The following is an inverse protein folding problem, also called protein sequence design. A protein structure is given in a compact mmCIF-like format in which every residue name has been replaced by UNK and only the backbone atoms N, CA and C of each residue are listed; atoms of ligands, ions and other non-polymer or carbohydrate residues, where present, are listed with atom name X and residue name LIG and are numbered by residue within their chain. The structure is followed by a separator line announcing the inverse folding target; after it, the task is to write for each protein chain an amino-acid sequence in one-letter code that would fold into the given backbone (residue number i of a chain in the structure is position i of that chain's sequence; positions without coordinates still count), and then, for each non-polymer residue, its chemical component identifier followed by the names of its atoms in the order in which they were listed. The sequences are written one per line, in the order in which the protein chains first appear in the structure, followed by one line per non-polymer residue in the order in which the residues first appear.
data_IF_359640254055
#
_entry.id   IF_359640254055
#
_cell.length_a   1.000
_cell.length_b   1.000
_cell.length_c   1.000
_cell.angle_alpha   90.00
_cell.angle_beta   90.00
_cell.angle_gamma   90.00
#
_symmetry.space_group_name_H-M   'P 1'
#
loop_
_entity.id
_entity.type
_entity.pdbx_description
1 polymer ?
#
# COMPACT_ATOMS: atom_id res chain seq x y z
N UNK A 1 -14.30 -11.40 -1.88
CA UNK A 1 -12.69 -11.18 -1.68
C UNK A 1 -12.43 -10.15 -1.14
N UNK A 2 -11.47 -10.75 -0.34
CA UNK A 2 -10.73 -9.78 0.59
C UNK A 2 -10.12 -8.63 -0.02
N UNK A 3 -10.83 -6.99 0.28
CA UNK A 3 -10.13 -6.15 -0.77
C UNK A 3 -8.39 -5.96 0.33
N UNK A 4 -8.22 -6.51 1.57
CA UNK A 4 -7.12 -6.08 2.65
C UNK A 4 -6.37 -7.37 1.65
N UNK A 5 -6.44 -8.64 1.03
CA UNK A 5 -4.97 -9.50 0.32
C UNK A 5 -5.06 -8.75 -1.10
N UNK A 6 -5.92 -8.46 -1.64
CA UNK A 6 -5.93 -7.48 -2.89
C UNK A 6 -4.67 -6.18 -3.06
N UNK A 7 -4.91 -5.20 -1.72
CA UNK A 7 -4.51 -4.46 -1.29
C UNK A 7 -2.64 -4.33 -1.10
N UNK A 8 -3.00 -5.89 0.15
CA UNK A 8 -1.04 -5.95 0.52
C UNK A 8 -0.77 -6.36 -0.70
N UNK A 9 -1.07 -7.05 -1.80
CA UNK A 9 -0.71 -7.87 -2.88
C UNK A 9 -0.48 -6.74 -4.16
N UNK A 10 -0.94 -5.71 -4.10
CA UNK A 10 -0.71 -4.59 -5.05
C UNK A 10 0.04 -3.50 -4.57
N UNK A 11 0.19 -3.16 -2.96
CA UNK A 11 1.82 -2.96 -2.30
C UNK A 11 2.96 -3.65 -2.68
N UNK A 12 3.09 -4.95 -2.38
CA UNK A 12 3.49 -5.61 -2.33
C UNK A 12 4.21 -5.99 -3.88
N UNK A 13 3.53 -5.68 -4.88
CA UNK A 13 4.31 -5.62 -6.48
C UNK A 13 4.79 -4.19 -6.23
N UNK A 14 4.18 -2.88 -6.45
CA UNK A 14 3.90 -1.70 -6.96
C UNK A 14 5.34 -0.99 -5.83
N UNK A 15 5.16 -1.31 -4.57
CA UNK A 15 6.52 -1.06 -3.75
C UNK A 15 7.82 -2.16 -3.12
N UNK A 16 7.69 -3.23 -3.66
CA UNK A 16 8.24 -4.41 -3.26
C UNK A 16 8.60 -4.20 -1.89
N UNK A 17 7.74 -5.14 -1.30
CA UNK A 17 7.79 -5.36 0.24
C UNK A 17 8.37 -6.65 0.41
N UNK A 18 8.92 -7.09 1.53
CA UNK A 18 9.29 -8.64 1.45
C UNK A 18 8.18 -9.83 1.56
N UNK A 19 8.18 -10.42 1.09
CA UNK A 19 7.44 -11.90 1.22
C UNK A 19 6.25 -12.11 1.92
N UNK A 20 6.55 -11.82 3.00
CA UNK A 20 5.90 -11.94 4.24
C UNK A 20 5.25 -10.73 4.97
N UNK A 21 5.28 -9.18 4.20
CA UNK A 21 4.91 -8.09 4.15
C UNK A 21 4.04 -7.32 3.33
N UNK A 22 3.03 -6.69 3.28
CA UNK A 22 2.80 -6.23 4.69
C UNK A 22 1.73 -7.06 5.31
N UNK A 23 2.25 -7.26 6.72
CA UNK A 23 1.36 -8.24 7.59
C UNK A 23 -0.09 -7.63 7.79
N UNK A 24 -1.41 -8.56 8.30
CA UNK A 24 -2.25 -7.47 8.86
C UNK A 24 -2.37 -5.90 9.27
N UNK A 25 -1.40 -6.34 10.26
CA UNK A 25 -1.23 -5.47 11.15
C UNK A 25 -0.57 -4.02 10.67
N UNK A 26 -0.02 -4.21 9.88
CA UNK A 26 0.76 -3.24 9.11
C UNK A 26 0.09 -2.84 8.11
N UNK A 27 -0.65 -3.49 7.21
CA UNK A 27 -1.94 -3.02 6.37
C UNK A 27 -3.08 -2.53 6.92
N UNK A 28 -3.33 -2.39 8.13
CA UNK A 28 -4.20 -1.28 9.16
C UNK A 28 -3.69 -0.22 8.89
N UNK A 29 -2.63 -0.50 9.47
CA UNK A 29 -1.47 0.99 10.07
C UNK A 29 -1.36 2.02 8.59
N UNK A 30 -1.25 1.02 7.42
CA UNK A 30 -0.90 1.75 6.24
C UNK A 30 -2.20 2.45 5.61
N UNK A 31 -3.52 1.68 6.02
CA UNK A 31 -4.83 2.18 5.63
C UNK A 31 -5.50 3.01 6.39
N UNK A 32 -4.73 3.40 7.75
CA UNK A 32 -5.07 4.37 8.79
C UNK A 32 -4.69 5.64 8.58
N UNK A 33 -2.72 5.94 7.88
CA UNK A 33 -2.60 7.02 7.52
C UNK A 33 -2.69 6.95 6.38
N UNK A 34 -3.14 6.66 5.11
CA UNK A 34 -3.55 6.99 3.87
C UNK A 34 -5.00 7.24 4.37
N UNK A 35 -6.15 6.99 5.58
CA UNK A 35 -6.88 7.44 5.17
C UNK A 35 -7.07 9.05 6.37
N UNK A 36 -5.95 8.84 6.91
CA UNK A 36 -6.11 10.19 7.58
C UNK A 36 -5.02 11.56 6.73
N UNK A 37 -4.80 10.96 5.55
CA UNK A 37 -4.02 12.09 4.67
C UNK A 37 -5.30 12.28 3.44
N UNK A 38 -6.05 11.40 3.25
CA UNK A 38 -7.65 11.64 2.45
C UNK A 38 -8.70 12.19 3.16
N UNK A 39 -8.53 12.24 3.96
CA UNK A 39 -9.32 12.99 5.65
C UNK A 39 -9.36 14.39 5.70
N UNK A 40 -7.64 14.23 5.76
CA UNK A 40 -7.03 16.17 4.96
C UNK A 40 -7.65 16.66 3.83
N UNK A 41 -8.18 16.14 3.09
CA UNK A 41 -8.46 16.61 1.83
C UNK A 41 -6.76 16.34 0.33
N UNK A 42 -6.28 15.28 1.23
CA UNK A 42 -5.19 15.18 0.87
C UNK A 42 -4.66 13.90 -0.14
N UNK A 43 -4.58 13.82 -1.51
CA UNK A 43 -4.57 12.93 -2.37
C UNK A 43 -3.35 12.06 -2.18
N UNK A 44 -2.63 11.21 -2.03
CA UNK A 44 -1.96 10.71 -1.08
C UNK A 44 -0.97 10.05 -2.31
N UNK A 45 0.18 10.55 -2.71
CA UNK A 45 1.25 10.23 -4.01
C UNK A 45 2.01 9.30 -3.94
N UNK A 46 2.73 8.80 -5.10
CA UNK A 46 3.33 7.47 -4.89
C UNK A 46 4.25 7.46 -3.75
N UNK A 47 4.81 8.58 -3.26
CA UNK A 47 6.05 8.81 -2.53
C UNK A 47 5.37 9.21 -1.40
N UNK A 48 3.98 9.21 -1.06
CA UNK A 48 3.53 9.33 0.46
C UNK A 48 3.16 8.04 0.65
N UNK A 49 2.86 7.28 -0.09
CA UNK A 49 2.07 6.01 -0.35
C UNK A 49 4.09 4.90 0.24
N UNK A 50 4.80 5.37 -0.56
CA UNK A 50 6.23 4.22 -0.70
C UNK A 50 6.49 5.07 0.81
N UNK A 51 6.72 6.49 1.45
CA UNK A 51 6.94 6.57 2.53
C UNK A 51 6.30 5.89 4.04
N UNK A 52 4.66 5.47 3.78
CA UNK A 52 3.97 5.33 4.69
C UNK A 52 4.07 3.74 5.03
N UNK A 53 4.46 3.05 3.66
CA UNK A 53 4.62 1.32 3.57
C UNK A 53 5.73 1.67 3.99
N UNK A 54 6.87 2.02 3.56
CA UNK A 54 8.85 2.27 4.47
C UNK A 54 8.69 2.41 5.93
N UNK A 55 7.67 3.20 6.28
CA UNK A 55 7.51 3.71 7.71
C UNK A 55 7.22 2.42 8.54
N UNK A 56 6.27 1.23 7.98
CA UNK A 56 5.93 -0.09 8.71
C UNK A 56 6.44 -1.36 7.92
N UNK A 57 6.72 -1.10 6.72
CA UNK A 57 7.61 -2.70 6.41
C UNK A 57 8.95 -1.35 5.43
N UNK A 58 10.19 -1.91 6.57
CA UNK A 58 11.74 -1.18 6.34
C UNK A 58 12.02 -1.56 4.72
N UNK A 59 11.38 -2.95 4.62
CA UNK A 59 12.07 -3.86 3.65
C UNK A 59 11.20 -3.34 2.06
N UNK A 60 10.61 -2.62 2.16
CA UNK A 60 10.18 -1.55 1.18
C UNK A 60 10.61 -1.08 0.18
N UNK A 61 10.87 -1.73 -1.01
CA UNK A 61 12.13 -1.19 -2.31
C UNK A 61 12.76 -1.75 -2.29
N UNK A 62 13.51 -2.91 -1.52
CA UNK A 62 14.09 -3.88 -1.73
C UNK A 62 13.90 -4.97 -2.48
N UNK A 63 12.92 -5.91 -2.82
CA UNK A 63 12.17 -6.49 -3.28
C UNK A 63 11.46 -6.28 -4.74
N UNK A 64 12.14 -6.40 -5.45
CA UNK A 64 11.66 -6.15 -7.41
C UNK A 64 11.20 -7.22 -8.02
N UNK A 65 9.44 -7.29 -7.40
CA UNK A 65 8.67 -8.09 -8.29
C UNK A 65 9.04 -8.03 -9.98
N UNK A 66 9.28 -9.06 -10.64
CA UNK A 66 9.20 -9.30 -11.87
C UNK A 66 7.68 -9.52 -12.43
N UNK A 67 6.48 -8.62 -12.00
CA UNK A 67 4.92 -8.90 -12.38
C UNK A 67 4.80 -7.54 -12.55
N UNK A 68 4.58 -7.04 -13.74
CA UNK A 68 4.01 -5.70 -13.90
C UNK A 68 2.29 -5.53 -13.42
N UNK A 69 2.52 -5.10 -12.08
CA UNK A 69 1.29 -4.55 -11.67
C UNK A 69 1.05 -2.86 -12.30
N UNK A 70 0.78 -2.77 -13.38
CA UNK A 70 -0.23 -2.02 -14.06
C UNK A 70 -0.71 -0.68 -13.25
N UNK A 71 -1.73 -1.93 -12.26
CA UNK A 71 -2.48 -1.03 -11.21
C UNK A 71 -1.55 0.61 -10.96
N UNK A 72 -3.09 1.28 -11.34
CA UNK A 72 -2.97 2.56 -10.93
C UNK A 72 -3.38 3.31 -9.42
N UNK A 73 -2.07 3.93 -9.05
CA UNK A 73 -3.07 4.49 -7.53
C UNK A 73 -3.80 4.93 -7.37
N UNK A 74 -4.71 4.85 -7.99
CA UNK A 74 -6.53 5.34 -7.86
C UNK A 74 -6.97 3.74 -7.45
N UNK A 75 -6.31 2.86 -8.10
CA UNK A 75 -7.22 1.45 -7.71
C UNK A 75 -6.58 1.04 -5.67
N UNK A 76 -5.13 1.08 -5.51
CA UNK A 76 -4.63 1.04 -4.82
C UNK A 76 -5.56 1.93 -3.45
N UNK A 77 -5.73 2.85 -3.82
CA UNK A 77 -6.61 4.27 -2.90
C UNK A 77 -8.02 3.91 -2.71
N UNK A 78 -8.31 3.27 -3.96
CA UNK A 78 -10.11 2.65 -3.80
C UNK A 78 -9.85 1.82 -2.86
N UNK A 79 -9.02 0.56 -3.03
CA UNK A 79 -9.41 -0.81 -2.36
C UNK A 79 -9.04 -0.55 -0.37
N UNK A 80 -8.18 0.89 -0.26
CA UNK A 80 -7.31 1.14 1.08
C UNK A 80 -8.67 2.10 1.81
N UNK A 81 -9.43 2.71 0.66
CA UNK A 81 -10.53 3.18 1.34
C UNK A 81 -12.40 3.04 0.92
N UNK A 82 -12.12 1.76 0.36
CA UNK A 82 -13.43 0.88 -0.04
C UNK A 82 -13.37 0.49 1.91
N UNK A 83 -15.33 0.56 2.07
CA UNK A 83 -15.51 0.03 3.24
C UNK A 83 -16.03 -1.31 2.84
#
# INVERSE_FOLDING_TARGET
MNNDQELAHKIKIKFGTAPNEPTFYQLGKIKQDIQALVAKGITPSTKDWADIIKKYCPDAGSHIYKGADTSDLITLMQLATNK
#
